data_IF_768507149066
#
_entry.id   IF_768507149066
#
_cell.length_a   1.000
_cell.length_b   1.000
_cell.length_c   1.000
_cell.angle_alpha   90.00
_cell.angle_beta   90.00
_cell.angle_gamma   90.00
#
_symmetry.space_group_name_H-M   'P 1'
#
loop_
_entity.id
_entity.type
_entity.pdbx_description
1 polymer ?
#
# COMPACT_ATOMS: atom_id res chain seq x y z
N UNK A 1 -1.07 -11.90 -4.22
CA UNK A 1 -1.88 -11.39 -2.53
C UNK A 1 -2.12 -12.19 -1.74
N UNK A 2 -1.00 -12.25 -0.93
CA UNK A 2 -1.06 -13.46 0.23
C UNK A 2 -2.33 -12.35 1.48
N UNK A 3 -3.61 -12.69 1.04
CA UNK A 3 -4.68 -12.18 1.92
C UNK A 3 -5.24 -12.78 3.14
N UNK A 4 -5.57 -12.16 4.07
CA UNK A 4 -5.78 -13.21 5.04
C UNK A 4 -6.99 -14.43 5.53
N UNK A 5 -7.25 -15.55 5.20
CA UNK A 5 -7.92 -16.15 5.35
C UNK A 5 -8.86 -16.27 5.87
N UNK A 6 -9.81 -15.47 6.63
CA UNK A 6 -10.95 -15.02 7.23
C UNK A 6 -12.33 -14.78 5.91
N UNK A 7 -12.55 -15.54 5.14
CA UNK A 7 -13.94 -15.90 4.95
C UNK A 7 -14.66 -15.77 3.66
N UNK A 8 -14.00 -14.29 2.73
CA UNK A 8 -14.66 -14.45 1.69
C UNK A 8 -13.68 -13.25 0.76
N UNK A 9 -12.50 -13.28 0.05
CA UNK A 9 -11.46 -12.92 -0.79
C UNK A 9 -11.56 -12.44 -2.36
N UNK A 10 -12.57 -12.97 -2.95
CA UNK A 10 -12.37 -12.91 -4.69
C UNK A 10 -13.50 -11.67 -4.80
N UNK A 11 -13.75 -10.77 -4.63
CA UNK A 11 -14.04 -9.87 -5.42
C UNK A 11 -13.14 -9.28 -6.32
N UNK A 12 -13.00 -9.75 -7.51
CA UNK A 12 -12.33 -9.03 -8.35
C UNK A 12 -12.43 -7.96 -8.59
N UNK A 13 -11.14 -6.91 -8.63
CA UNK A 13 -11.29 -5.76 -8.93
C UNK A 13 -10.59 -5.64 -10.49
N UNK A 14 -11.18 -4.49 -11.53
CA UNK A 14 -10.32 -4.34 -12.09
C UNK A 14 -9.50 -3.56 -12.42
N UNK A 15 -7.96 -3.99 -11.87
CA UNK A 15 -6.83 -3.02 -11.30
C UNK A 15 -5.87 -3.63 -12.20
N UNK A 16 -5.20 -2.79 -12.03
CA UNK A 16 -3.75 -2.40 -12.68
C UNK A 16 -2.43 -2.46 -11.50
N UNK A 17 -1.89 -3.43 -11.08
CA UNK A 17 -1.09 -3.19 -10.14
C UNK A 17 0.11 -1.98 -10.67
N UNK A 18 1.11 -1.42 -10.15
CA UNK A 18 2.17 -1.08 -10.21
C UNK A 18 3.26 -1.42 -10.74
N UNK A 19 3.45 -3.19 -10.14
CA UNK A 19 4.48 -4.23 -11.32
C UNK A 19 4.47 -4.54 -12.14
N UNK A 20 3.35 -4.89 -12.96
CA UNK A 20 2.17 -5.29 -14.29
C UNK A 20 2.96 -4.09 -15.11
N UNK A 21 2.89 -2.70 -14.89
CA UNK A 21 3.71 -1.49 -15.07
C UNK A 21 4.88 -0.72 -14.85
N UNK A 22 5.47 -1.71 -14.18
CA UNK A 22 7.33 -1.31 -14.32
C UNK A 22 7.18 -0.13 -13.47
N UNK A 23 6.41 0.31 -12.44
CA UNK A 23 6.52 1.29 -12.12
C UNK A 23 6.75 0.90 -10.29
N UNK A 24 6.59 -0.41 -9.86
CA UNK A 24 6.72 -0.72 -8.38
C UNK A 24 7.47 0.15 -7.37
N UNK A 25 9.23 0.32 -7.55
CA UNK A 25 10.03 1.04 -7.16
C UNK A 25 9.55 2.73 -6.71
N UNK A 26 9.52 2.87 -7.66
CA UNK A 26 8.60 4.66 -8.15
C UNK A 26 7.68 4.60 -7.01
N UNK A 27 6.81 3.29 -7.00
CA UNK A 27 5.35 4.00 -6.08
C UNK A 27 5.79 3.75 -4.36
N UNK A 28 6.86 2.31 -4.14
CA UNK A 28 6.99 2.44 -2.89
C UNK A 28 8.12 3.88 -2.65
N UNK A 29 8.98 4.63 -3.23
CA UNK A 29 9.41 5.60 -3.01
C UNK A 29 8.38 6.91 -2.74
N UNK A 30 7.51 7.11 -3.22
CA UNK A 30 6.40 7.79 -3.49
C UNK A 30 5.49 7.87 -1.86
N UNK A 31 5.24 6.69 -1.42
CA UNK A 31 5.00 6.24 -0.32
C UNK A 31 5.90 6.71 0.85
N UNK A 32 7.39 6.04 0.86
CA UNK A 32 8.23 6.80 1.81
C UNK A 32 8.24 7.87 2.10
N UNK A 33 8.24 8.94 0.84
CA UNK A 33 8.59 10.44 1.06
C UNK A 33 7.45 11.51 1.18
N UNK A 34 6.31 10.94 0.33
CA UNK A 34 5.23 11.88 0.91
C UNK A 34 4.01 11.01 1.94
N UNK A 35 3.88 9.95 1.92
CA UNK A 35 2.83 9.37 2.31
C UNK A 35 3.19 8.79 4.24
N UNK A 36 4.76 8.55 4.45
CA UNK A 36 5.13 8.06 5.43
C UNK A 36 4.94 9.54 6.69
N UNK A 37 5.03 10.85 5.99
CA UNK A 37 5.70 12.22 6.56
C UNK A 37 4.02 12.12 6.99
N UNK A 38 3.06 12.25 6.06
CA UNK A 38 1.81 12.86 5.98
C UNK A 38 0.80 11.83 7.41
N UNK A 39 1.28 10.39 7.28
CA UNK A 39 0.37 9.66 7.91
C UNK A 39 1.11 10.14 9.15
N UNK A 40 2.05 10.18 10.13
CA UNK A 40 2.75 10.14 11.23
C UNK A 40 2.54 11.63 11.59
N UNK A 41 2.01 12.99 11.02
CA UNK A 41 1.47 14.10 11.13
C UNK A 41 0.15 13.56 11.97
N UNK A 42 -0.44 13.09 10.70
CA UNK A 42 -1.92 13.26 10.91
C UNK A 42 -2.23 11.80 11.94
N UNK A 43 -1.72 11.47 12.65
CA UNK A 43 -1.84 10.08 13.36
C UNK A 43 -0.93 9.74 14.87
N UNK A 44 -0.89 10.65 15.67
CA UNK A 44 -0.09 10.75 16.89
C UNK A 44 0.20 9.27 17.49
N UNK A 45 1.25 8.34 17.37
CA UNK A 45 1.83 7.17 17.82
C UNK A 45 2.33 6.10 16.77
N UNK A 46 1.54 6.34 15.47
CA UNK A 46 2.02 5.30 14.59
C UNK A 46 3.22 5.50 14.37
N UNK A 47 3.77 4.36 14.48
CA UNK A 47 5.53 4.21 14.03
C UNK A 47 5.68 3.02 12.81
N UNK A 48 6.61 3.09 12.06
CA UNK A 48 6.89 1.75 11.29
C UNK A 48 7.58 0.80 11.71
N UNK A 49 6.68 -0.10 11.64
CA UNK A 49 6.77 -1.96 12.47
C UNK A 49 7.72 -2.50 11.15
#
# INVERSE_FOLDING_TARGET
>A
DPRLEGGYEAVPTRDIHMEQVGLHDMWLEFLRVYVNPLQRKAFYGHKDY
#
